data_IF_973004145171
#
_entry.id   IF_973004145171
#
_cell.length_a   1.000
_cell.length_b   1.000
_cell.length_c   1.000
_cell.angle_alpha   90.00
_cell.angle_beta   90.00
_cell.angle_gamma   90.00
#
_symmetry.space_group_name_H-M   'P 1'
#
loop_
_entity.id
_entity.type
_entity.pdbx_description
1 polymer ?
#
# COMPACT_ATOMS: atom_id res chain seq x y z
N UNK A 1 18.27 -25.35 16.51
CA UNK A 1 18.73 -23.70 16.02
C UNK A 1 17.61 -23.37 14.96
N UNK A 2 16.90 -22.41 15.78
CA UNK A 2 15.47 -22.20 14.96
C UNK A 2 16.41 -20.83 13.79
N UNK A 3 16.20 -21.78 12.07
CA UNK A 3 16.40 -20.82 10.88
C UNK A 3 15.88 -19.47 11.06
N UNK A 4 16.10 -18.33 10.89
CA UNK A 4 15.53 -17.44 10.89
C UNK A 4 15.08 -17.43 9.40
N UNK A 5 13.95 -17.06 9.78
CA UNK A 5 12.91 -17.57 8.61
C UNK A 5 12.08 -15.69 8.50
N UNK A 6 12.19 -15.63 6.98
CA UNK A 6 11.22 -14.11 6.92
C UNK A 6 9.68 -15.05 7.11
N UNK A 7 9.01 -14.14 7.98
CA UNK A 7 7.49 -14.49 8.27
C UNK A 7 6.68 -13.47 6.95
N UNK A 8 5.71 -14.14 6.07
CA UNK A 8 5.20 -13.11 5.40
C UNK A 8 3.27 -13.97 5.53
N UNK A 9 2.33 -12.88 5.95
CA UNK A 9 1.62 -11.98 6.35
C UNK A 9 0.66 -11.97 5.09
N UNK A 10 0.02 -12.91 4.33
CA UNK A 10 -0.91 -12.45 3.29
C UNK A 10 -2.50 -12.61 3.73
N UNK A 11 -2.45 -11.07 3.67
CA UNK A 11 -4.11 -10.42 3.58
C UNK A 11 -5.21 -10.79 2.68
N UNK A 12 -6.08 -11.61 2.54
CA UNK A 12 -6.95 -11.75 1.25
C UNK A 12 -8.72 -11.52 1.67
N UNK A 13 -9.01 -11.47 0.88
CA UNK A 13 -10.31 -11.80 0.94
C UNK A 13 -11.05 -12.57 -0.35
N UNK A 14 -12.39 -13.32 0.17
CA UNK A 14 -13.08 -14.59 -0.20
C UNK A 14 -14.20 -13.85 -1.65
N UNK A 15 -14.08 -12.95 -1.60
CA UNK A 15 -14.76 -12.24 -2.74
C UNK A 15 -13.69 -11.90 -4.29
N UNK A 16 -12.33 -12.54 -3.81
CA UNK A 16 -11.32 -12.10 -4.97
C UNK A 16 -10.39 -13.33 -5.00
N UNK A 17 -10.64 -14.52 -4.03
CA UNK A 17 -9.14 -15.61 -4.18
C UNK A 17 -9.70 -16.42 -3.25
N UNK A 18 -9.52 -17.73 -3.65
CA UNK A 18 -9.99 -19.20 -3.21
C UNK A 18 -8.83 -19.62 -2.02
N UNK A 19 -8.91 -19.62 -1.26
CA UNK A 19 -8.32 -20.32 0.36
C UNK A 19 -7.80 -22.06 -0.12
N UNK A 20 -8.71 -22.70 -1.00
CA UNK A 20 -7.49 -23.88 -1.23
C UNK A 20 -6.64 -23.32 -2.39
N UNK A 21 -6.60 -22.57 -3.39
CA UNK A 21 -5.65 -22.09 -4.23
C UNK A 21 -4.52 -21.77 -3.71
N UNK A 22 -4.61 -20.88 -3.10
CA UNK A 22 -3.54 -19.51 -2.32
C UNK A 22 -2.35 -21.05 -1.17
N UNK A 23 -3.41 -21.46 -0.60
CA UNK A 23 -2.69 -22.95 -0.20
C UNK A 23 -2.26 -23.78 -0.73
N UNK A 24 -1.93 -23.98 -2.13
CA UNK A 24 -1.74 -24.38 -2.84
C UNK A 24 -0.32 -23.85 -3.51
N UNK A 25 -0.58 -22.01 -3.37
CA UNK A 25 0.69 -21.57 -3.84
C UNK A 25 1.82 -20.97 -2.73
N UNK A 26 1.11 -20.92 -1.52
CA UNK A 26 1.79 -20.97 -0.52
C UNK A 26 2.87 -22.48 0.36
N UNK A 27 2.05 -23.63 -0.21
CA UNK A 27 2.80 -25.22 -0.15
C UNK A 27 4.55 -24.89 -1.20
N UNK A 28 3.93 -24.66 -2.40
CA UNK A 28 4.85 -24.47 -3.64
C UNK A 28 5.80 -23.33 -3.17
N UNK A 29 5.75 -22.09 -2.47
CA UNK A 29 6.69 -21.30 -2.32
C UNK A 29 7.50 -22.14 -0.97
N UNK A 30 6.75 -22.81 -0.07
CA UNK A 30 7.38 -23.22 0.80
C UNK A 30 8.25 -24.06 0.25
N UNK A 31 8.37 -25.27 -0.22
CA UNK A 31 8.86 -26.05 -0.83
C UNK A 31 10.07 -25.52 -1.83
N UNK A 32 9.97 -24.61 -2.01
CA UNK A 32 11.28 -23.67 -2.87
C UNK A 32 12.09 -23.23 -2.41
N UNK A 33 11.52 -22.35 -1.16
CA UNK A 33 12.20 -21.34 -0.28
C UNK A 33 11.85 -21.85 1.47
N UNK A 34 12.60 -22.86 1.91
CA UNK A 34 12.46 -23.35 3.49
C UNK A 34 12.66 -22.17 4.55
N UNK A 35 13.92 -20.74 4.25
CA UNK A 35 13.91 -19.65 5.04
C UNK A 35 12.58 -18.79 4.93
N UNK A 36 11.60 -19.10 4.53
CA UNK A 36 9.97 -18.64 3.95
C UNK A 36 9.03 -19.11 4.77
N UNK A 37 8.32 -18.92 5.73
CA UNK A 37 6.82 -18.96 6.41
C UNK A 37 5.60 -17.90 6.15
N UNK A 38 5.07 -18.75 5.39
CA UNK A 38 3.25 -17.99 4.98
C UNK A 38 2.25 -17.95 5.73
N UNK A 39 1.78 -16.77 6.20
CA UNK A 39 0.40 -17.22 6.79
C UNK A 39 -0.81 -16.70 5.79
N UNK A 40 -1.63 -17.33 5.70
CA UNK A 40 -2.60 -16.84 5.15
C UNK A 40 -4.04 -15.84 6.04
N UNK A 41 -4.37 -14.85 5.97
CA UNK A 41 -5.57 -14.27 6.78
C UNK A 41 -6.45 -13.50 5.93
N UNK A 42 -7.38 -14.21 6.32
CA UNK A 42 -8.83 -14.03 5.26
C UNK A 42 -9.60 -12.96 6.13
N UNK A 43 -9.62 -11.72 5.67
CA UNK A 43 -10.25 -10.58 6.32
C UNK A 43 -11.76 -10.51 6.54
N UNK A 44 -12.88 -11.21 5.99
CA UNK A 44 -13.87 -11.65 5.92
C UNK A 44 -14.02 -12.27 7.29
N UNK A 45 -13.38 -13.24 7.47
CA UNK A 45 -13.32 -13.94 8.99
C UNK A 45 -13.54 -13.11 10.51
N UNK A 46 -14.18 -12.75 10.56
CA UNK A 46 -14.30 -11.94 12.14
C UNK A 46 -12.82 -12.39 13.21
N UNK A 47 -12.66 -13.79 13.35
CA UNK A 47 -11.83 -14.33 14.12
C UNK A 47 -10.07 -13.46 13.72
N UNK A 48 -10.17 -12.62 12.79
CA UNK A 48 -9.13 -12.30 11.91
C UNK A 48 -9.14 -10.85 12.36
N UNK A 49 -10.00 -10.14 12.88
CA UNK A 49 -10.36 -8.93 12.98
C UNK A 49 -9.36 -7.66 13.49
N UNK A 50 -8.87 -8.62 14.79
CA UNK A 50 -7.89 -8.09 15.79
C UNK A 50 -6.54 -8.03 15.21
N UNK A 51 -5.66 -9.23 14.37
CA UNK A 51 -4.74 -8.64 13.08
C UNK A 51 -4.99 -7.86 11.75
N UNK A 52 -6.27 -7.74 11.35
CA UNK A 52 -6.42 -6.75 10.24
C UNK A 52 -6.19 -5.49 10.91
N UNK A 53 -6.66 -4.92 12.13
CA UNK A 53 -6.69 -3.78 12.58
C UNK A 53 -5.11 -3.84 13.13
N UNK A 54 -4.19 -4.66 13.56
CA UNK A 54 -3.15 -4.54 13.87
C UNK A 54 -1.95 -3.96 13.03
N UNK A 55 -2.05 -4.59 11.62
CA UNK A 55 -1.36 -4.61 10.87
C UNK A 55 -2.60 -3.03 9.77
N UNK A 56 -3.09 -2.49 10.16
CA UNK A 56 -3.57 -1.13 9.38
C UNK A 56 -4.41 -1.78 8.21
N UNK A 57 -4.84 -2.73 8.02
CA UNK A 57 -4.89 -3.68 6.52
C UNK A 57 -6.73 -2.73 5.98
N UNK A 58 -5.77 -1.30 4.81
CA UNK A 58 -7.05 -0.64 4.32
C UNK A 58 -7.45 -1.50 3.14
N UNK A 59 -6.79 -2.36 2.56
CA UNK A 59 -6.96 -2.86 1.03
C UNK A 59 -6.39 -4.04 0.86
N UNK A 60 -6.92 -5.05 0.43
CA UNK A 60 -6.67 -6.38 -0.22
C UNK A 60 -6.48 -6.45 -2.10
N UNK A 61 -5.54 -7.67 -2.20
CA UNK A 61 -5.11 -8.17 -1.64
C UNK A 61 -3.50 -7.77 -0.87
N UNK A 62 -3.12 -7.70 0.24
CA UNK A 62 -1.60 -7.38 1.07
C UNK A 62 -0.99 -8.08 1.57
N UNK A 63 0.20 -8.22 0.86
CA UNK A 63 1.58 -9.02 1.07
C UNK A 63 2.45 -7.88 2.91
N UNK A 64 2.21 -8.46 3.65
CA UNK A 64 3.33 -7.93 4.56
C UNK A 64 4.57 -8.82 4.72
N UNK A 65 5.41 -8.51 5.05
CA UNK A 65 6.51 -9.20 5.20
C UNK A 65 7.41 -8.51 6.40
N UNK A 66 7.63 -9.61 7.53
CA UNK A 66 8.30 -9.46 8.52
C UNK A 66 9.85 -10.01 8.62
N UNK A 67 10.48 -9.50 8.99
CA UNK A 67 12.02 -9.96 9.38
C UNK A 67 12.15 -10.69 10.43
N UNK A 68 13.27 -12.05 10.52
CA UNK A 68 13.23 -12.58 11.66
C UNK A 68 13.10 -12.00 13.39
N UNK A 69 12.82 -11.11 13.14
CA UNK A 69 12.56 -10.12 14.70
C UNK A 69 10.97 -9.92 14.61
N UNK A 70 10.51 -9.98 14.23
CA UNK A 70 8.87 -9.13 13.67
C UNK A 70 8.98 -8.67 13.92
N UNK A 71 9.74 -7.31 13.19
CA UNK A 71 9.65 -5.66 12.35
C UNK A 71 9.20 -6.40 10.87
N UNK A 72 8.41 -5.09 10.82
CA UNK A 72 8.27 -4.65 9.03
C UNK A 72 8.76 -4.23 8.59
N UNK A 73 9.26 -5.70 7.46
CA UNK A 73 10.05 -4.82 6.44
C UNK A 73 9.83 -4.81 5.04
N UNK A 74 8.54 -5.04 4.79
CA UNK A 74 7.68 -4.37 3.44
C UNK A 74 5.88 -4.87 3.77
N UNK A 75 5.87 -3.97 2.87
CA UNK A 75 4.37 -3.86 2.84
C UNK A 75 3.65 -4.08 1.02
N UNK A 76 3.04 -4.50 0.40
CA UNK A 76 2.86 -4.53 -1.24
C UNK A 76 1.42 -5.29 -1.48
N UNK A 77 1.18 -4.66 -2.50
CA UNK A 77 -0.23 -4.95 -3.03
C UNK A 77 -0.41 -5.86 -3.75
N UNK A 78 0.31 -6.65 -3.92
CA UNK A 78 0.26 -8.08 -5.16
C UNK A 78 -0.18 -9.23 -4.70
N UNK A 79 -0.74 -10.03 -5.76
CA UNK A 79 -1.08 -11.65 -5.27
C UNK A 79 -0.53 -11.91 -4.88
N UNK A 80 0.02 -13.31 -4.02
CA UNK A 80 0.67 -13.94 -3.56
C UNK A 80 1.20 -14.98 -4.62
N UNK A 81 0.33 -15.02 -5.59
CA UNK A 81 1.45 -15.98 -7.07
C UNK A 81 2.27 -14.82 -7.73
N UNK A 82 2.46 -14.17 -7.18
CA UNK A 82 3.32 -13.07 -8.05
C UNK A 82 5.15 -13.30 -7.20
N UNK A 83 5.09 -14.76 -7.40
CA UNK A 83 6.48 -15.50 -6.61
C UNK A 83 7.77 -15.33 -6.66
N UNK A 84 7.93 -14.30 -8.12
CA UNK A 84 9.30 -13.76 -8.45
C UNK A 84 9.76 -12.39 -7.16
N UNK A 85 8.45 -11.63 -6.90
CA UNK A 85 8.80 -10.34 -5.84
C UNK A 85 8.63 -10.98 -4.38
N UNK A 86 8.17 -11.71 -4.26
CA UNK A 86 8.00 -12.44 -2.99
C UNK A 86 9.25 -13.29 -2.49
N UNK A 87 9.74 -14.01 -3.68
CA UNK A 87 11.44 -14.02 -3.76
C UNK A 87 11.82 -13.10 -3.12
N UNK A 88 12.49 -12.17 -4.40
CA UNK A 88 13.35 -11.06 -4.26
C UNK A 88 13.74 -9.83 -3.17
N UNK A 89 11.63 -9.86 -2.02
CA UNK A 89 11.72 -9.33 -1.03
C UNK A 89 12.36 -9.84 0.11
N UNK A 90 12.07 -11.32 0.04
CA UNK A 90 12.75 -12.19 1.38
C UNK A 90 14.16 -12.45 0.96
N UNK A 91 14.82 -12.43 0.09
CA UNK A 91 16.38 -12.17 -0.38
C UNK A 91 17.12 -11.04 0.22
N UNK A 92 16.14 -9.15 -0.03
CA UNK A 92 16.49 -8.56 0.51
C UNK A 92 16.65 -8.45 1.90
N UNK A 93 15.45 -8.89 2.69
CA UNK A 93 15.40 -9.17 4.01
C UNK A 93 16.47 -9.89 4.69
N UNK A 94 16.54 -11.26 3.75
CA UNK A 94 17.99 -12.23 4.35
C UNK A 94 19.47 -11.24 3.80
N UNK A 95 19.29 -10.64 3.31
CA UNK A 95 20.50 -9.55 3.02
C UNK A 95 20.65 -8.35 4.04
N UNK A 96 20.05 -7.74 4.61
CA UNK A 96 19.79 -7.30 5.63
C UNK A 96 19.65 -5.97 4.80
N UNK A 97 18.82 -5.84 3.53
CA UNK A 97 18.59 -4.61 2.61
C UNK A 97 17.59 -4.17 3.31
N UNK A 98 16.57 -5.05 3.72
CA UNK A 98 15.03 -4.44 4.06
C UNK A 98 14.99 -4.64 5.81
N UNK A 99 14.06 -3.61 6.68
CA UNK A 99 13.45 -2.45 6.06
C UNK A 99 14.57 -1.66 5.87
N UNK A 100 14.50 -0.98 5.24
CA UNK A 100 15.66 0.48 4.70
C UNK A 100 15.16 1.40 5.89
N UNK A 101 15.88 1.57 6.88
CA UNK A 101 15.86 2.80 7.52
C UNK A 101 15.81 4.31 6.88
N UNK A 102 16.44 4.57 6.22
CA UNK A 102 16.42 5.90 5.71
C UNK A 102 15.10 6.09 4.66
N UNK A 103 14.43 5.09 4.41
CA UNK A 103 13.07 4.78 3.60
C UNK A 103 12.08 5.25 4.52
N UNK A 104 12.14 4.19 5.63
CA UNK A 104 11.26 4.86 6.77
C UNK A 104 11.07 6.01 7.43
N UNK A 105 12.39 6.80 7.71
CA UNK A 105 12.24 8.17 8.17
C UNK A 105 12.33 9.27 7.28
N UNK A 106 12.27 9.15 5.97
CA UNK A 106 11.63 9.40 4.41
C UNK A 106 10.07 9.85 4.93
N UNK A 107 9.48 8.46 4.67
CA UNK A 107 8.33 8.86 4.74
C UNK A 107 7.34 8.85 6.45
N UNK A 108 7.90 8.91 7.10
CA UNK A 108 7.29 9.35 8.43
C UNK A 108 7.14 10.83 8.59
N UNK A 109 8.36 11.54 7.72
CA UNK A 109 8.43 13.14 7.25
C UNK A 109 6.86 13.15 6.51
N UNK A 110 7.14 12.46 5.47
CA UNK A 110 6.05 12.97 4.15
C UNK A 110 4.73 12.66 5.00
N UNK A 111 4.64 11.60 5.78
CA UNK A 111 3.37 11.52 6.47
C UNK A 111 3.18 11.93 7.10
N UNK A 112 3.97 12.81 7.89
CA UNK A 112 3.50 14.09 9.60
C UNK A 112 3.24 15.35 8.66
N UNK A 113 3.59 15.24 7.54
CA UNK A 113 3.14 16.66 6.74
C UNK A 113 1.99 16.87 5.82
N UNK A 114 1.60 15.48 5.71
CA UNK A 114 0.41 15.41 4.81
C UNK A 114 -1.18 15.32 6.05
N UNK A 115 -1.11 14.80 7.42
CA UNK A 115 -1.96 15.15 8.49
C UNK A 115 -1.90 16.74 8.75
N UNK A 116 -1.20 17.59 8.03
CA UNK A 116 -1.59 19.04 7.92
C UNK A 116 -2.42 19.48 7.13
N UNK A 117 -3.16 18.81 6.37
CA UNK A 117 -3.89 19.30 5.13
C UNK A 117 -5.54 18.74 5.49
N UNK A 118 -6.07 20.10 5.02
CA UNK A 118 -7.70 20.52 5.22
C UNK A 118 -8.19 18.94 4.18
N UNK A 119 -8.80 18.00 4.32
CA UNK A 119 -9.60 17.36 4.42
C UNK A 119 -10.70 17.25 3.82
N UNK A 120 -10.90 18.65 3.65
CA UNK A 120 -12.42 19.24 3.39
C UNK A 120 -13.38 18.75 2.52
N UNK A 121 -12.37 18.49 0.96
CA UNK A 121 -13.76 17.33 0.61
C UNK A 121 -13.09 15.75 -0.44
N UNK A 122 -14.01 15.21 -0.71
CA UNK A 122 -13.73 13.77 -1.15
C UNK A 122 -12.63 13.83 -2.32
N UNK A 123 -12.38 14.62 -3.04
CA UNK A 123 -11.37 14.15 -4.02
C UNK A 123 -9.77 14.56 -3.07
N UNK A 124 -9.79 15.46 -2.50
CA UNK A 124 -8.77 15.64 -1.48
C UNK A 124 -8.43 14.46 -0.64
N UNK A 125 -9.47 13.61 0.16
CA UNK A 125 -8.89 12.72 0.67
C UNK A 125 -8.47 11.55 -0.12
N UNK A 126 -8.79 11.01 -1.07
CA UNK A 126 -8.95 10.23 -1.98
C UNK A 126 -7.40 10.08 -2.66
N UNK A 127 -7.01 11.65 -2.82
CA UNK A 127 -5.82 11.75 -2.94
C UNK A 127 -4.58 11.73 -2.57
N UNK A 128 -4.91 11.78 -1.01
CA UNK A 128 -4.66 12.13 0.30
C UNK A 128 -4.36 10.01 0.53
N UNK A 129 -5.07 9.63 0.83
CA UNK A 129 -4.77 7.96 0.27
C UNK A 129 -4.99 7.76 -0.43
N UNK A 130 -4.57 7.76 -1.29
CA UNK A 130 -4.07 7.22 -2.32
C UNK A 130 -2.35 7.07 -2.32
N UNK A 131 -1.58 8.61 -1.91
CA UNK A 131 -0.23 9.01 -1.40
C UNK A 131 0.39 8.10 -0.55
N UNK A 132 -0.32 8.03 0.77
CA UNK A 132 -0.36 7.17 2.01
C UNK A 132 -0.05 5.83 1.64
N UNK A 133 -1.06 5.15 0.18
CA UNK A 133 -1.03 3.79 0.15
C UNK A 133 0.96 3.51 -0.95
N UNK A 134 0.87 4.39 -1.81
CA UNK A 134 1.93 4.30 -2.27
C UNK A 134 3.08 4.45 -1.52
N UNK A 135 3.17 5.40 -0.47
CA UNK A 135 4.35 5.30 0.69
C UNK A 135 4.44 4.47 1.47
N UNK A 136 3.68 3.55 1.68
CA UNK A 136 4.01 2.70 2.24
C UNK A 136 4.75 1.13 1.80
N UNK A 137 4.05 0.91 0.40
CA UNK A 137 4.88 0.30 -0.45
C UNK A 137 6.21 0.44 -1.34
N UNK A 138 6.67 1.94 -1.00
CA UNK A 138 8.10 1.77 -1.06
C UNK A 138 8.91 1.82 -0.34
N UNK A 139 9.93 0.93 -1.52
CA UNK A 139 11.03 0.32 -0.79
C UNK A 139 12.43 0.72 -0.55
N UNK A 140 12.79 2.62 -1.54
CA UNK A 140 13.82 2.67 -1.74
C UNK A 140 13.56 3.89 -1.55
N UNK A 141 14.66 5.00 -1.44
CA UNK A 141 14.48 6.58 -1.72
C UNK A 141 14.32 6.96 -2.90
N UNK A 142 14.01 6.01 -4.15
CA UNK A 142 14.24 6.57 -5.65
C UNK A 142 12.68 6.41 -5.75
N UNK A 143 12.07 5.17 -5.34
CA UNK A 143 10.52 4.91 -5.17
C UNK A 143 9.53 5.96 -4.89
N UNK A 144 10.27 6.36 -3.40
CA UNK A 144 9.57 7.47 -3.14
C UNK A 144 9.92 8.65 -3.59
N UNK A 145 10.25 9.32 -4.83
CA UNK A 145 10.81 10.21 -5.40
C UNK A 145 9.90 10.36 -6.77
N UNK A 146 10.20 9.15 -7.43
CA UNK A 146 9.59 8.74 -8.38
C UNK A 146 7.72 8.95 -8.32
N UNK A 147 7.23 8.59 -6.90
CA UNK A 147 6.05 8.06 -6.62
C UNK A 147 5.76 9.84 -6.68
N UNK A 148 6.15 10.55 -5.85
CA UNK A 148 6.23 12.51 -5.20
C UNK A 148 5.57 12.74 -6.64
N UNK A 149 6.71 12.68 -7.67
CA UNK A 149 6.73 13.07 -8.50
C UNK A 149 5.80 12.91 -9.64
N UNK A 150 5.23 12.04 -9.74
CA UNK A 150 4.10 11.16 -9.98
C UNK A 150 2.68 11.83 -9.74
N UNK A 151 2.69 11.59 -8.34
CA UNK A 151 1.54 12.45 -7.62
C UNK A 151 1.47 13.97 -8.00
N UNK A 152 2.97 14.66 -7.86
CA UNK A 152 2.40 16.39 -8.02
C UNK A 152 2.02 16.02 -9.67
N UNK A 153 2.70 15.30 -10.65
CA UNK A 153 1.96 15.67 -11.77
C UNK A 153 0.80 15.24 -12.08
N UNK A 154 0.26 14.43 -11.18
CA UNK A 154 -1.06 13.68 -11.46
C UNK A 154 -1.89 14.75 -10.58
N UNK A 155 -2.20 15.71 -9.78
CA UNK A 155 -2.59 16.83 -9.24
C UNK A 155 -2.49 18.24 -9.91
N UNK A 156 -1.56 18.65 -10.60
CA UNK A 156 -1.20 19.65 -11.84
C UNK A 156 -2.27 19.13 -12.81
N UNK A 157 -2.43 17.84 -13.46
CA UNK A 157 -3.67 17.82 -14.41
C UNK A 157 -4.80 17.91 -13.91
N UNK A 158 -5.42 17.39 -12.66
CA UNK A 158 -6.16 17.49 -12.02
C UNK A 158 -6.82 19.16 -11.90
N UNK A 159 -5.58 19.76 -11.65
CA UNK A 159 -6.11 21.43 -11.17
C UNK A 159 -6.75 21.96 -12.20
N UNK A 160 -5.30 21.58 -13.72
CA UNK A 160 -5.89 22.00 -15.36
C UNK A 160 -7.41 21.49 -15.61
N UNK A 161 -7.70 20.52 -15.20
CA UNK A 161 -9.06 19.73 -15.84
C UNK A 161 -10.21 20.66 -14.83
N UNK A 162 -9.97 20.59 -13.75
CA UNK A 162 -10.82 21.55 -12.67
C UNK A 162 -10.94 22.90 -13.41
N UNK A 163 -10.08 23.30 -13.60
CA UNK A 163 -10.07 25.01 -14.08
C UNK A 163 -11.23 25.11 -15.30
N UNK A 164 -10.64 24.03 -16.60
CA UNK A 164 -11.27 24.24 -17.48
C UNK A 164 -13.00 23.80 -17.29
N UNK A 165 -13.11 22.58 -16.45
CA UNK A 165 -15.02 22.51 -16.12
C UNK A 165 -15.34 23.30 -15.71
N UNK A 166 -14.51 24.55 -14.30
CA UNK A 166 -15.21 25.74 -13.95
C UNK A 166 -15.24 26.85 -15.13
N UNK A 167 -14.82 26.82 -15.71
CA UNK A 167 -14.59 27.59 -17.10
C UNK A 167 -16.06 27.62 -18.36
N UNK A 168 -16.04 26.27 -18.12
CA UNK A 168 -17.11 25.88 -18.89
C UNK A 168 -18.36 26.12 -18.24
N UNK A 169 -18.78 25.83 -17.27
CA UNK A 169 -19.86 25.90 -16.23
C UNK A 169 -20.25 27.35 -15.84
N UNK A 170 -19.09 28.36 -16.05
CA UNK A 170 -19.18 29.91 -15.84
C UNK A 170 -20.40 30.46 -17.34
N UNK A 171 -19.58 29.69 -17.86
CA UNK A 171 -20.64 30.38 -19.18
C UNK A 171 -22.33 29.92 -19.39
N UNK A 172 -22.72 29.09 -18.06
CA UNK A 172 -23.75 28.88 -18.08
C UNK A 172 -24.22 29.22 -16.65
N UNK A 173 -23.43 30.03 -15.95
CA UNK A 173 -23.50 30.48 -15.05
C UNK A 173 -24.55 32.30 -14.90
N UNK A 174 -24.40 32.64 -16.00
CA UNK A 174 -25.16 33.53 -16.34
C UNK A 174 -26.07 34.16 -16.21
N UNK A 175 -26.86 32.95 -16.01
CA UNK A 175 -28.61 33.38 -16.14
C UNK A 175 -29.27 32.90 -14.75
N UNK A 176 -28.41 32.43 -13.73
CA UNK A 176 -28.78 33.30 -12.23
C UNK A 176 -27.79 33.67 -11.56
N UNK A 177 -28.45 34.96 -11.17
CA UNK A 177 -27.57 35.79 -10.68
C UNK A 177 -27.56 35.89 -8.83
N UNK A 178 -27.85 34.42 -8.46
CA UNK A 178 -28.01 34.04 -7.24
C UNK A 178 -26.83 32.36 -7.39
N UNK A 179 -25.77 32.79 -7.44
CA UNK A 179 -24.99 31.35 -6.44
C UNK A 179 -23.64 31.99 -5.72
N UNK A 180 -23.86 31.40 -4.42
CA UNK A 180 -23.01 31.65 -3.43
C UNK A 180 -21.98 30.68 -3.40
N UNK A 181 -20.16 30.75 -3.22
CA UNK A 181 -19.45 30.29 -3.36
C UNK A 181 -19.78 28.94 -1.64
#
# INVERSE_FOLDING_TARGET
>A
MSSKKVEIIYFYSDLHEDEDELSNISRRISRKRRDINIHLINIDDPRNEELTQLYEVNIVPLLVFLTPRGEIAARLSLPLSAEDVVQEIADKINMGKLPNPAVKERRAKILDSLKSINRGNELTETIIEQIENDLMEALTESEIAEMIDSHISAVNHAISDLEEIKRVLKRYQRLRKDFIV
#
